data_IF_965321361482
#
_entry.id   IF_965321361482
#
_cell.length_a   1.000
_cell.length_b   1.000
_cell.length_c   1.000
_cell.angle_alpha   90.00
_cell.angle_beta   90.00
_cell.angle_gamma   90.00
#
_symmetry.space_group_name_H-M   'P 1'
#
loop_
_entity.id
_entity.type
_entity.pdbx_description
1 polymer ?
#
# COMPACT_ATOMS: atom_id res chain seq x y z
N UNK A 1 70.26 -9.17 -22.55
CA UNK A 1 69.85 -8.33 -20.68
C UNK A 1 68.92 -7.27 -20.87
N UNK A 2 68.40 -6.84 -20.45
CA UNK A 2 67.68 -7.97 -18.56
C UNK A 2 66.13 -8.70 -18.87
N UNK A 3 65.73 -9.62 -18.92
CA UNK A 3 64.99 -10.07 -17.52
C UNK A 3 63.23 -9.40 -18.15
N UNK A 4 62.51 -10.70 -17.86
CA UNK A 4 61.67 -11.25 -16.89
C UNK A 4 60.43 -10.47 -16.76
N UNK A 5 59.16 -10.64 -16.41
CA UNK A 5 58.68 -11.81 -16.25
C UNK A 5 56.76 -11.94 -16.81
N UNK A 6 56.66 -13.73 -16.85
CA UNK A 6 54.92 -13.72 -16.83
C UNK A 6 55.20 -15.35 -16.93
N UNK A 7 54.78 -16.07 -15.62
CA UNK A 7 54.15 -17.11 -15.60
C UNK A 7 52.22 -16.99 -15.43
N UNK A 8 51.26 -18.11 -15.73
CA UNK A 8 51.95 -19.11 -15.56
C UNK A 8 50.20 -20.06 -15.62
N UNK A 9 50.09 -20.96 -16.88
CA UNK A 9 49.39 -21.93 -17.15
C UNK A 9 48.99 -23.12 -16.64
N UNK A 10 47.97 -23.37 -15.45
CA UNK A 10 47.31 -24.85 -15.09
C UNK A 10 46.34 -24.79 -14.77
N UNK A 11 45.26 -25.95 -15.80
CA UNK A 11 44.08 -26.06 -15.84
C UNK A 11 43.88 -26.80 -14.40
N UNK A 12 42.56 -26.92 -13.90
CA UNK A 12 42.49 -27.98 -13.07
C UNK A 12 41.78 -29.07 -13.17
N UNK A 13 42.56 -30.45 -12.25
CA UNK A 13 41.72 -31.43 -12.31
C UNK A 13 40.31 -31.79 -11.83
N UNK A 14 39.59 -32.67 -12.40
CA UNK A 14 38.71 -33.42 -12.07
C UNK A 14 38.93 -34.16 -10.74
N UNK A 15 37.88 -33.90 -9.47
CA UNK A 15 38.07 -35.34 -8.97
C UNK A 15 37.07 -36.09 -9.26
N UNK A 16 37.08 -37.65 -9.19
CA UNK A 16 36.18 -38.28 -9.59
C UNK A 16 35.45 -38.69 -8.15
N UNK A 17 33.83 -38.80 -8.97
CA UNK A 17 32.60 -39.29 -8.74
C UNK A 17 32.73 -40.86 -7.95
N UNK A 18 33.18 -40.85 -6.52
CA UNK A 18 32.64 -41.79 -5.49
C UNK A 18 31.59 -41.72 -4.96
N UNK A 19 30.56 -43.01 -5.68
CA UNK A 19 28.97 -42.77 -5.44
C UNK A 19 28.95 -43.83 -3.67
N UNK A 20 28.98 -43.48 -2.86
CA UNK A 20 27.97 -44.10 -1.46
C UNK A 20 26.91 -43.49 -2.11
N UNK A 21 26.18 -45.21 -1.41
CA UNK A 21 25.09 -45.15 -1.86
C UNK A 21 23.94 -44.26 0.11
N UNK A 22 22.89 -43.80 0.05
CA UNK A 22 22.46 -43.30 1.15
C UNK A 22 21.55 -44.66 2.13
N UNK A 23 21.74 -44.60 3.31
CA UNK A 23 21.44 -45.57 4.14
C UNK A 23 19.83 -44.84 4.37
N UNK A 24 19.12 -46.39 4.34
CA UNK A 24 17.35 -46.18 4.30
C UNK A 24 16.96 -45.33 5.72
N UNK A 25 16.49 -44.29 4.82
CA UNK A 25 15.71 -43.20 5.94
C UNK A 25 14.81 -41.83 5.10
N UNK A 26 14.89 -41.87 3.46
CA UNK A 26 14.44 -41.12 2.73
C UNK A 26 12.74 -40.83 2.87
N UNK A 27 12.17 -40.22 4.17
CA UNK A 27 11.22 -39.58 3.74
C UNK A 27 11.19 -38.47 2.86
N UNK A 28 10.61 -38.74 1.60
CA UNK A 28 10.50 -37.78 0.83
C UNK A 28 9.29 -36.87 1.03
N UNK A 29 9.51 -35.72 1.81
CA UNK A 29 8.41 -35.01 1.63
C UNK A 29 7.61 -34.47 0.06
N UNK A 30 6.49 -34.69 0.07
CA UNK A 30 6.28 -34.27 -1.32
C UNK A 30 6.07 -32.39 -1.54
N UNK A 31 6.34 -31.86 -2.37
CA UNK A 31 6.46 -30.70 -2.99
C UNK A 31 5.21 -30.06 -2.49
N UNK A 32 5.29 -28.93 -1.86
CA UNK A 32 3.61 -28.26 -1.47
C UNK A 32 2.72 -28.45 -2.19
N UNK A 33 1.48 -28.41 -2.50
CA UNK A 33 0.52 -27.99 -3.41
C UNK A 33 0.33 -26.39 -2.87
N UNK A 34 -0.06 -25.75 -4.18
CA UNK A 34 -0.61 -24.32 -4.33
C UNK A 34 -2.46 -24.51 -3.74
N UNK A 35 -2.92 -24.40 -3.46
CA UNK A 35 -4.51 -24.96 -3.22
C UNK A 35 -4.97 -23.75 -3.67
N UNK A 36 -4.57 -22.01 -3.43
CA UNK A 36 -4.88 -20.80 -4.21
C UNK A 36 -3.83 -19.85 -4.29
N UNK A 37 -4.31 -19.28 -5.25
CA UNK A 37 -2.93 -18.48 -5.72
C UNK A 37 -4.16 -17.36 -6.26
N UNK A 38 -3.90 -15.85 -5.95
CA UNK A 38 -4.60 -14.99 -6.44
C UNK A 38 -3.96 -13.41 -5.51
N UNK A 39 -4.57 -12.29 -6.72
CA UNK A 39 -3.79 -11.05 -6.35
C UNK A 39 -4.42 -10.21 -6.05
N UNK A 40 -4.36 -8.67 -5.36
CA UNK A 40 -4.88 -8.06 -4.49
C UNK A 40 -5.22 -7.47 -5.58
N UNK A 41 -6.93 -6.57 -5.41
CA UNK A 41 -7.18 -5.92 -6.43
C UNK A 41 -6.93 -5.09 -7.52
N UNK A 42 -5.34 -4.50 -6.81
CA UNK A 42 -5.22 -3.48 -7.36
C UNK A 42 -3.58 -4.90 -8.00
N UNK A 43 -3.51 -5.80 -8.32
CA UNK A 43 -2.28 -6.44 -8.35
C UNK A 43 -0.95 -6.59 -7.54
N UNK A 44 -0.95 -5.59 -6.84
CA UNK A 44 0.37 -5.40 -6.04
C UNK A 44 1.06 -6.31 -5.10
N UNK A 45 0.05 -7.43 -4.78
CA UNK A 45 0.52 -7.94 -3.52
C UNK A 45 -0.22 -9.40 -4.42
N UNK A 46 0.50 -10.36 -3.76
CA UNK A 46 0.53 -11.79 -4.33
C UNK A 46 -0.50 -12.53 -2.65
N UNK A 47 -1.24 -13.49 -2.69
CA UNK A 47 -1.89 -14.19 -1.72
C UNK A 47 -1.75 -15.61 -2.31
N UNK A 48 -0.74 -16.51 -1.59
CA UNK A 48 -0.96 -17.98 -1.46
C UNK A 48 -0.52 -18.72 -0.53
N UNK A 49 -1.71 -19.98 -0.79
CA UNK A 49 -2.48 -21.01 0.54
C UNK A 49 -1.73 -22.07 -0.39
N UNK A 50 -0.28 -22.36 0.64
CA UNK A 50 0.40 -24.00 0.43
C UNK A 50 0.18 -24.86 1.51
N UNK A 51 -0.05 -26.08 0.78
CA UNK A 51 0.14 -26.86 2.35
C UNK A 51 0.92 -28.16 1.27
N UNK A 52 1.52 -29.18 2.03
CA UNK A 52 2.05 -30.29 1.89
C UNK A 52 1.45 -31.22 2.74
N UNK A 53 1.87 -32.45 3.00
CA UNK A 53 1.47 -33.41 4.11
C UNK A 53 1.39 -33.12 5.09
N UNK A 54 2.04 -32.41 6.12
CA UNK A 54 2.47 -32.11 7.47
C UNK A 54 2.08 -30.86 7.38
N UNK A 55 1.52 -29.51 7.10
CA UNK A 55 1.13 -27.99 7.20
C UNK A 55 0.72 -27.28 6.36
N UNK A 56 0.10 -26.39 6.26
CA UNK A 56 -0.50 -25.91 5.73
C UNK A 56 -0.11 -24.16 5.94
N UNK A 57 0.49 -23.03 5.07
CA UNK A 57 0.88 -21.70 5.61
C UNK A 57 -0.22 -20.98 4.57
N UNK A 58 -0.36 -19.77 4.97
CA UNK A 58 -0.89 -18.47 4.27
C UNK A 58 0.28 -17.54 3.83
N UNK A 59 0.28 -17.33 2.96
CA UNK A 59 1.53 -15.94 2.36
C UNK A 59 0.89 -15.04 1.75
N UNK A 60 1.60 -13.70 1.94
CA UNK A 60 1.39 -13.01 1.38
C UNK A 60 2.69 -12.43 0.53
N UNK A 61 3.17 -11.72 -0.43
CA UNK A 61 4.30 -11.11 -0.65
C UNK A 61 3.86 -10.22 -2.18
N UNK A 62 5.27 -9.05 -2.32
CA UNK A 62 4.91 -8.30 -2.99
C UNK A 62 6.45 -7.95 -3.93
N UNK A 63 6.73 -8.07 -4.89
CA UNK A 63 8.04 -7.39 -5.81
C UNK A 63 8.27 -6.29 -5.00
N UNK A 64 7.31 -5.58 -4.48
CA UNK A 64 7.71 -4.34 -4.15
C UNK A 64 8.65 -4.11 -2.70
N UNK A 65 9.38 -3.12 -2.30
CA UNK A 65 10.83 -3.71 -1.57
C UNK A 65 10.31 -3.37 -0.12
N UNK A 66 9.48 -3.00 -0.04
CA UNK A 66 8.65 -2.65 1.78
C UNK A 66 7.65 -3.44 2.21
N UNK A 67 7.45 -4.13 1.01
CA UNK A 67 6.13 -5.10 1.63
C UNK A 67 6.83 -6.80 1.93
N UNK A 68 8.29 -7.14 1.24
CA UNK A 68 8.44 -8.43 1.69
C UNK A 68 7.90 -9.42 1.43
N UNK A 69 8.09 -10.28 1.96
CA UNK A 69 7.24 -11.61 2.44
C UNK A 69 6.30 -11.83 3.15
N UNK A 70 5.86 -11.90 3.79
CA UNK A 70 4.58 -12.15 4.80
C UNK A 70 4.33 -13.72 4.83
N UNK A 71 4.10 -14.35 5.88
CA UNK A 71 3.93 -16.17 6.19
C UNK A 71 3.06 -15.80 7.71
N UNK A 72 2.18 -16.78 7.32
CA UNK A 72 1.05 -17.33 8.69
C UNK A 72 0.93 -18.95 8.54
N UNK A 73 1.18 -19.47 9.41
CA UNK A 73 1.07 -20.56 10.08
C UNK A 73 -0.24 -20.56 10.19
N UNK A 74 -1.23 -21.91 9.38
CA UNK A 74 -2.86 -21.97 9.11
C UNK A 74 -2.94 -23.14 9.82
N UNK A 75 -2.55 -24.84 10.07
CA UNK A 75 -2.45 -25.89 10.64
C UNK A 75 -1.83 -26.84 10.26
N UNK A 76 -1.42 -27.67 11.57
CA UNK A 76 -0.82 -28.66 11.16
C UNK A 76 -1.38 -30.05 10.52
N UNK A 77 -0.90 -31.35 9.67
CA UNK A 77 -1.85 -32.02 9.25
C UNK A 77 -1.67 -33.70 9.97
N UNK A 78 -0.24 -33.67 10.26
CA UNK A 78 0.39 -34.40 10.84
C UNK A 78 0.89 -33.83 12.58
N UNK A 79 1.05 -34.61 13.36
CA UNK A 79 1.20 -34.63 14.60
C UNK A 79 2.74 -33.54 14.82
N UNK A 80 2.39 -32.40 15.75
CA UNK A 80 3.58 -31.35 15.52
C UNK A 80 4.36 -32.05 16.30
N UNK A 81 5.86 -31.54 16.24
CA UNK A 81 6.99 -31.38 17.39
C UNK A 81 6.99 -31.44 18.75
N UNK A 82 8.01 -31.38 19.30
CA UNK A 82 7.72 -31.11 20.77
C UNK A 82 8.15 -29.59 20.82
N UNK A 83 9.18 -28.92 19.83
CA UNK A 83 9.32 -27.58 20.09
C UNK A 83 9.49 -27.30 18.64
N UNK A 84 9.88 -25.80 17.97
CA UNK A 84 10.15 -25.43 16.71
C UNK A 84 10.53 -26.36 16.00
N UNK A 85 11.05 -27.45 15.01
CA UNK A 85 12.28 -27.68 14.80
C UNK A 85 12.71 -26.98 13.69
N UNK A 86 14.20 -26.41 13.81
CA UNK A 86 14.79 -25.16 13.22
C UNK A 86 15.60 -26.06 12.27
N UNK A 87 15.64 -27.24 12.21
CA UNK A 87 16.60 -28.44 11.42
C UNK A 87 15.83 -28.20 9.71
N UNK A 88 13.80 -28.38 10.10
CA UNK A 88 13.33 -28.09 9.46
C UNK A 88 12.97 -26.67 8.67
N UNK A 89 13.61 -25.58 9.52
CA UNK A 89 13.27 -24.21 8.43
C UNK A 89 15.29 -24.03 7.45
N UNK A 90 15.80 -24.85 8.03
CA UNK A 90 17.11 -24.49 7.89
C UNK A 90 17.01 -25.10 5.96
N UNK A 91 16.64 -26.53 5.76
CA UNK A 91 16.47 -27.06 4.88
C UNK A 91 15.20 -26.55 4.22
N UNK A 92 14.28 -25.07 4.23
CA UNK A 92 13.67 -24.72 3.80
C UNK A 92 11.87 -25.15 3.72
N UNK A 93 11.87 -25.79 4.41
CA UNK A 93 10.82 -26.97 4.90
C UNK A 93 9.79 -25.45 5.79
N UNK A 94 8.33 -25.19 5.64
CA UNK A 94 7.85 -24.73 6.44
C UNK A 94 7.66 -25.50 7.81
N UNK A 95 7.76 -24.59 9.07
CA UNK A 95 7.80 -25.79 9.78
C UNK A 95 6.26 -25.98 10.88
N UNK A 96 6.45 -27.18 11.62
CA UNK A 96 5.02 -27.39 12.34
C UNK A 96 5.11 -26.46 13.94
N UNK A 97 3.86 -26.14 14.16
CA UNK A 97 3.84 -25.75 15.64
C UNK A 97 3.92 -27.05 16.31
N UNK A 98 4.33 -26.82 17.31
CA UNK A 98 4.41 -27.83 18.71
C UNK A 98 3.04 -28.47 18.88
N UNK A 99 3.19 -29.50 18.81
CA UNK A 99 1.86 -30.25 19.60
C UNK A 99 1.05 -29.41 20.71
N UNK A 100 1.48 -29.07 21.59
CA UNK A 100 1.39 -28.35 23.02
C UNK A 100 0.72 -26.93 22.34
N UNK A 101 0.54 -26.33 21.61
CA UNK A 101 0.53 -24.90 20.72
C UNK A 101 -0.59 -25.14 19.63
N UNK A 102 -1.17 -26.29 19.11
CA UNK A 102 -2.10 -26.67 18.27
C UNK A 102 -3.41 -26.78 18.90
N UNK A 103 -4.66 -26.82 18.33
CA UNK A 103 -6.10 -26.79 18.57
C UNK A 103 -6.16 -28.04 18.61
N UNK A 104 -5.41 -28.65 17.49
CA UNK A 104 -5.51 -29.91 16.73
C UNK A 104 -4.06 -30.58 16.69
N UNK A 105 -3.69 -31.31 18.30
CA UNK A 105 -2.52 -32.07 18.60
C UNK A 105 -1.95 -33.21 17.92
N UNK A 106 -2.95 -34.12 16.87
CA UNK A 106 -2.84 -34.89 16.44
C UNK A 106 -3.20 -34.62 14.24
N UNK A 107 -2.88 -33.33 14.44
CA UNK A 107 -2.95 -32.76 13.09
C UNK A 107 -4.39 -32.45 13.23
N UNK A 108 -4.99 -31.97 11.95
CA UNK A 108 -6.17 -31.38 11.45
C UNK A 108 -6.60 -31.97 10.12
N UNK A 109 -7.46 -31.80 10.02
CA UNK A 109 -7.57 -32.40 8.53
C UNK A 109 -7.46 -31.42 7.47
N UNK A 110 -6.96 -31.56 6.06
CA UNK A 110 -6.39 -31.23 5.02
C UNK A 110 -7.60 -29.90 4.75
N UNK A 111 -6.93 -28.96 4.07
CA UNK A 111 -7.59 -27.57 3.38
C UNK A 111 -7.86 -28.44 1.68
N UNK A 112 -9.23 -27.95 1.31
CA UNK A 112 -9.53 -28.42 0.14
C UNK A 112 -9.49 -26.62 -0.68
N UNK A 113 -9.33 -26.53 -1.75
CA UNK A 113 -9.36 -25.23 -2.88
C UNK A 113 -10.40 -24.55 -2.64
N UNK A 114 -11.82 -25.28 -3.04
CA UNK A 114 -13.14 -25.21 -3.07
C UNK A 114 -13.62 -24.51 -1.89
N UNK A 115 -12.83 -24.66 -0.89
CA UNK A 115 -13.82 -23.66 0.66
C UNK A 115 -13.23 -22.50 1.08
N UNK A 116 -11.95 -22.43 0.22
CA UNK A 116 -10.59 -21.44 0.80
C UNK A 116 -11.28 -19.95 0.15
N UNK A 117 -11.14 -19.01 0.67
CA UNK A 117 -11.46 -17.58 0.64
C UNK A 117 -10.65 -16.66 0.75
N UNK A 118 -9.55 -15.75 -0.42
CA UNK A 118 -9.21 -14.37 -0.23
C UNK A 118 -10.01 -12.95 0.45
N UNK A 119 -10.21 -12.74 1.84
CA UNK A 119 -10.43 -11.64 1.91
C UNK A 119 -9.35 -10.35 2.35
N UNK A 120 -9.40 -9.64 1.44
CA UNK A 120 -8.14 -8.14 1.29
C UNK A 120 -8.83 -7.30 2.18
N UNK A 121 -7.67 -7.05 2.86
CA UNK A 121 -8.45 -5.70 3.30
C UNK A 121 -8.30 -4.69 2.20
N UNK A 122 -9.17 -3.18 2.38
CA UNK A 122 -9.21 -2.51 1.42
C UNK A 122 -8.08 -1.77 0.88
N UNK A 123 -7.11 -1.17 1.82
CA UNK A 123 -5.99 -0.87 1.62
C UNK A 123 -4.76 -1.81 0.88
N UNK A 124 -5.48 -3.14 0.45
CA UNK A 124 -5.06 -4.50 -0.40
C UNK A 124 -3.40 -4.61 -0.04
N UNK A 125 -3.08 -4.29 1.44
CA UNK A 125 -1.72 -4.36 1.99
C UNK A 125 -1.60 -5.37 3.37
N UNK A 126 -2.79 -6.24 3.19
CA UNK A 126 -2.71 -7.08 4.33
C UNK A 126 -4.40 -8.10 3.99
N UNK A 127 -4.82 -9.09 4.29
CA UNK A 127 -5.41 -10.57 3.87
C UNK A 127 -6.19 -11.05 4.88
N UNK A 128 -7.70 -11.35 5.09
CA UNK A 128 -7.72 -12.64 5.49
C UNK A 128 -7.83 -14.05 4.85
N UNK A 129 -7.85 -14.65 5.09
CA UNK A 129 -7.77 -16.43 4.67
C UNK A 129 -9.14 -17.12 5.56
N UNK A 130 -10.28 -17.53 4.26
CA UNK A 130 -11.64 -17.94 4.88
C UNK A 130 -11.59 -19.43 4.78
N UNK A 131 -12.25 -20.39 5.66
CA UNK A 131 -12.95 -21.66 5.37
C UNK A 131 -14.17 -21.13 5.09
N UNK A 132 -14.91 -21.57 4.59
CA UNK A 132 -16.30 -21.62 4.32
C UNK A 132 -17.13 -20.27 5.17
N UNK A 133 -16.29 -19.18 4.69
CA UNK A 133 -17.05 -17.87 5.41
C UNK A 133 -16.16 -17.12 6.42
N UNK A 134 -15.37 -18.38 7.13
CA UNK A 134 -14.71 -18.17 8.62
C UNK A 134 -13.32 -17.75 8.56
N UNK A 135 -12.89 -16.90 9.02
CA UNK A 135 -11.60 -16.62 9.17
C UNK A 135 -10.78 -17.68 9.66
N UNK A 136 -9.66 -18.19 9.05
CA UNK A 136 -8.72 -19.19 9.32
C UNK A 136 -7.68 -18.95 10.27
N UNK A 137 -6.77 -17.81 8.94
CA UNK A 137 -5.94 -17.15 8.92
C UNK A 137 -5.79 -15.77 8.61
N UNK A 138 -5.02 -14.65 9.58
CA UNK A 138 -5.37 -13.15 9.10
C UNK A 138 -3.80 -12.86 8.87
N UNK A 139 -3.53 -12.41 8.01
CA UNK A 139 -2.26 -10.96 8.04
C UNK A 139 -2.68 -9.93 8.07
N UNK A 140 -2.31 -9.04 9.05
CA UNK A 140 -2.83 -7.85 8.44
C UNK A 140 -1.63 -6.54 8.07
N UNK A 141 -1.96 -5.31 7.63
CA UNK A 141 -1.25 -4.17 7.36
C UNK A 141 -0.09 -4.49 8.17
N UNK A 142 -0.29 -4.53 9.73
CA UNK A 142 1.52 -4.32 10.45
C UNK A 142 1.75 -5.64 10.99
N UNK A 143 1.69 -7.09 9.97
CA UNK A 143 2.48 -8.08 9.53
C UNK A 143 3.66 -7.56 9.30
N UNK A 144 4.56 -8.28 10.11
CA UNK A 144 6.11 -8.35 9.80
C UNK A 144 6.69 -7.36 10.54
N UNK A 145 6.40 -6.71 11.73
CA UNK A 145 6.87 -5.69 13.03
C UNK A 145 7.04 -6.72 14.10
N UNK A 146 8.15 -6.80 14.77
CA UNK A 146 8.54 -6.78 15.83
C UNK A 146 8.68 -8.52 16.06
N UNK A 147 8.68 -9.38 14.73
CA UNK A 147 8.65 -10.94 14.46
C UNK A 147 7.31 -11.02 14.60
N UNK A 148 6.17 -10.08 14.33
CA UNK A 148 4.47 -10.52 14.18
C UNK A 148 4.71 -10.60 12.83
N UNK A 149 3.53 -12.16 12.72
CA UNK A 149 3.67 -12.57 11.25
C UNK A 149 2.13 -13.02 10.90
N UNK A 150 1.32 -13.22 11.94
CA UNK A 150 0.08 -13.07 11.56
C UNK A 150 -1.32 -14.31 12.77
N UNK A 151 -1.93 -14.13 12.43
CA UNK A 151 -2.89 -14.55 13.40
C UNK A 151 -3.38 -15.96 13.03
N UNK A 152 -3.89 -17.35 13.63
CA UNK A 152 -4.37 -18.23 12.95
C UNK A 152 -5.38 -18.63 14.39
N UNK A 153 -6.38 -19.30 13.62
CA UNK A 153 -7.73 -19.53 14.48
C UNK A 153 -6.97 -21.26 15.07
N UNK A 154 -5.87 -22.18 14.75
CA UNK A 154 -6.01 -23.30 15.26
C UNK A 154 -4.60 -23.53 16.68
N UNK A 155 -4.20 -21.89 16.63
CA UNK A 155 -2.94 -21.99 16.97
C UNK A 155 -3.51 -21.43 18.61
N UNK A 156 -3.07 -21.76 19.51
CA UNK A 156 -3.01 -21.21 21.12
C UNK A 156 -2.15 -20.65 21.83
N UNK A 157 -0.77 -20.58 21.42
CA UNK A 157 0.28 -19.79 21.98
C UNK A 157 0.97 -18.76 20.71
N UNK A 158 1.53 -17.74 20.97
CA UNK A 158 2.34 -16.94 20.44
C UNK A 158 3.94 -17.45 20.30
N UNK A 159 4.36 -17.55 19.00
CA UNK A 159 5.07 -18.32 18.16
C UNK A 159 5.82 -17.33 17.23
N UNK A 160 7.09 -17.56 16.62
CA UNK A 160 7.54 -17.17 15.42
C UNK A 160 6.96 -17.51 14.32
N UNK A 161 6.01 -17.82 14.06
CA UNK A 161 5.35 -18.05 12.74
C UNK A 161 3.83 -17.90 13.06
N UNK A 162 3.25 -17.34 14.12
CA UNK A 162 1.63 -16.83 14.02
C UNK A 162 1.27 -16.93 15.34
N UNK A 163 0.55 -15.75 15.51
CA UNK A 163 0.02 -15.90 16.60
C UNK A 163 -1.73 -16.61 17.44
N UNK A 164 -2.07 -16.74 18.30
CA UNK A 164 -3.56 -17.30 18.40
C UNK A 164 -4.63 -16.38 18.09
N UNK A 165 -5.47 -16.75 17.52
CA UNK A 165 -6.97 -15.62 16.81
C UNK A 165 -7.03 -14.94 17.65
N UNK A 166 -6.93 -13.55 18.20
CA UNK A 166 -7.61 -12.07 18.58
C UNK A 166 -8.77 -12.50 19.13
N UNK A 167 -9.55 -12.75 20.40
CA UNK A 167 -11.28 -12.84 20.19
C UNK A 167 -11.64 -11.26 20.26
N UNK A 168 -11.19 -10.74 19.20
CA UNK A 168 -11.67 -9.47 18.89
C UNK A 168 -12.48 -8.89 18.00
N UNK A 169 -13.50 -8.75 18.29
CA UNK A 169 -15.08 -8.39 17.29
C UNK A 169 -14.85 -7.25 16.24
N UNK A 170 -13.82 -6.54 16.63
CA UNK A 170 -13.66 -5.13 15.66
C UNK A 170 -12.99 -5.65 14.34
N UNK A 171 -11.87 -7.12 14.67
CA UNK A 171 -10.77 -7.53 13.52
C UNK A 171 -11.75 -8.58 12.50
N UNK A 172 -12.90 -8.94 13.32
CA UNK A 172 -14.02 -9.85 12.36
C UNK A 172 -14.28 -8.92 12.09
N UNK A 173 -15.21 -7.80 12.32
CA UNK A 173 -15.97 -6.78 11.70
C UNK A 173 -15.37 -6.05 10.40
N UNK A 174 -13.98 -5.98 10.64
CA UNK A 174 -13.35 -5.44 9.76
C UNK A 174 -13.15 -6.12 8.46
N UNK A 175 -13.31 -7.47 8.77
CA UNK A 175 -12.66 -8.91 7.39
C UNK A 175 -13.85 -8.60 6.88
N UNK A 176 -15.40 -8.74 7.69
CA UNK A 176 -17.00 -8.42 6.46
C UNK A 176 -16.77 -7.29 6.11
N UNK A 177 -16.62 -6.23 6.62
CA UNK A 177 -16.45 -4.60 6.26
C UNK A 177 -15.84 -4.87 4.59
N UNK A 178 -14.81 -5.20 4.61
CA UNK A 178 -14.09 -5.79 3.24
C UNK A 178 -14.61 -6.62 2.77
N UNK A 179 -15.16 -7.80 2.83
CA UNK A 179 -15.64 -8.26 2.09
C UNK A 179 -16.66 -8.00 1.48
N UNK A 180 -18.10 -7.10 2.13
CA UNK A 180 -19.00 -6.71 1.59
C UNK A 180 -18.92 -5.25 0.49
N UNK A 181 -17.65 -4.95 0.82
CA UNK A 181 -16.47 -3.88 -0.06
C UNK A 181 -16.42 -3.99 -1.46
N UNK A 182 -15.82 -5.24 -1.30
CA UNK A 182 -15.35 -5.81 -2.76
C UNK A 182 -16.47 -6.72 -3.49
N UNK A 183 -17.10 -6.95 -2.74
CA UNK A 183 -19.06 -7.68 -3.69
C UNK A 183 -19.64 -6.63 -3.89
N UNK A 184 -19.76 -5.53 -3.65
CA UNK A 184 -19.83 -3.97 -3.93
C UNK A 184 -19.51 -3.40 -5.20
N UNK A 185 -18.22 -3.92 -5.20
CA UNK A 185 -17.76 -3.61 -6.47
C UNK A 185 -17.60 -4.49 -7.71
N UNK A 186 -17.85 -5.61 -7.46
CA UNK A 186 -18.17 -6.64 -8.21
C UNK A 186 -19.42 -6.58 -9.01
N UNK A 187 -20.11 -6.41 -8.37
CA UNK A 187 -21.80 -6.35 -8.87
C UNK A 187 -22.07 -5.02 -9.28
N UNK A 188 -21.30 -3.94 -9.26
CA UNK A 188 -22.20 -2.50 -9.35
C UNK A 188 -20.76 -1.72 -10.05
N UNK A 189 -21.29 -1.37 -11.00
CA UNK A 189 -20.15 -0.10 -11.44
C UNK A 189 -19.81 1.38 -10.65
N UNK A 190 -19.59 1.39 -9.18
CA UNK A 190 -19.36 1.95 -8.24
C UNK A 190 -19.05 3.39 -8.73
N UNK A 191 -17.77 3.61 -9.89
CA UNK A 191 -16.78 4.49 -10.61
C UNK A 191 -17.70 5.45 -10.73
N UNK A 192 -18.84 5.39 -11.08
CA UNK A 192 -19.88 6.18 -11.79
C UNK A 192 -20.79 7.46 -11.22
N UNK A 193 -20.70 6.77 -9.87
CA UNK A 193 -20.95 7.15 -8.42
C UNK A 193 -20.63 8.42 -8.20
N UNK A 194 -19.39 7.71 -7.78
CA UNK A 194 -17.82 8.45 -7.19
C UNK A 194 -17.18 9.57 -7.94
N UNK A 195 -17.31 9.47 -9.14
CA UNK A 195 -16.81 10.07 -9.95
C UNK A 195 -17.96 11.64 -10.36
N UNK A 196 -19.54 11.00 -10.54
CA UNK A 196 -20.39 12.11 -10.51
C UNK A 196 -20.56 13.29 -9.03
N UNK A 197 -20.58 12.42 -7.88
CA UNK A 197 -20.53 12.74 -6.36
C UNK A 197 -19.35 13.81 -6.30
N UNK A 198 -17.94 12.91 -6.50
CA UNK A 198 -16.91 14.29 -6.17
C UNK A 198 -17.06 15.45 -7.48
N UNK A 199 -17.34 14.89 -8.66
CA UNK A 199 -17.02 16.34 -9.56
C UNK A 199 -18.46 17.03 -9.32
N UNK A 200 -19.53 16.62 -8.84
CA UNK A 200 -20.60 17.78 -8.40
C UNK A 200 -19.93 18.50 -7.48
N UNK A 201 -19.28 18.14 -6.14
CA UNK A 201 -18.73 18.45 -5.26
C UNK A 201 -17.90 19.98 -5.93
N UNK A 202 -17.04 19.48 -6.23
CA UNK A 202 -15.74 20.18 -7.19
C UNK A 202 -16.33 21.41 -7.62
N UNK A 203 -17.36 21.25 -8.37
CA UNK A 203 -18.35 21.88 -9.39
C UNK A 203 -19.10 22.87 -8.45
N UNK A 204 -19.71 22.49 -7.34
CA UNK A 204 -20.46 23.58 -6.54
C UNK A 204 -19.84 24.77 -5.64
N UNK A 205 -18.64 24.83 -5.42
CA UNK A 205 -17.81 25.68 -4.92
C UNK A 205 -17.08 26.01 -5.90
N UNK A 206 -16.27 25.53 -6.84
CA UNK A 206 -15.16 26.02 -7.69
C UNK A 206 -15.94 26.82 -9.00
N UNK A 207 -16.81 25.60 -9.84
CA UNK A 207 -17.80 25.72 -11.04
C UNK A 207 -17.05 25.18 -11.78
N UNK A 208 -17.81 24.60 -13.14
CA UNK A 208 -17.95 23.69 -13.63
C UNK A 208 -16.34 23.30 -14.37
N UNK A 209 -16.08 21.99 -14.56
CA UNK A 209 -14.63 21.45 -14.99
C UNK A 209 -14.57 21.74 -16.66
N UNK A 210 -12.99 22.34 -16.87
CA UNK A 210 -12.71 22.25 -17.97
C UNK A 210 -12.39 20.64 -19.28
N UNK A 211 -11.65 20.25 -18.39
CA UNK A 211 -11.14 19.04 -18.87
C UNK A 211 -10.91 17.72 -17.82
N UNK A 212 -10.97 16.34 -18.51
CA UNK A 212 -11.14 15.67 -17.71
C UNK A 212 -10.21 13.91 -18.49
N UNK A 213 -9.50 13.90 -17.48
CA UNK A 213 -8.52 12.87 -17.81
C UNK A 213 -8.46 11.83 -16.66
N UNK A 214 -8.41 10.25 -17.38
CA UNK A 214 -8.05 8.83 -16.67
C UNK A 214 -6.74 9.09 -17.11
N UNK A 215 -5.98 8.49 -15.25
CA UNK A 215 -4.84 8.63 -14.93
C UNK A 215 -4.82 7.32 -14.42
N UNK A 216 -5.21 6.07 -14.47
CA UNK A 216 -5.45 5.07 -13.60
C UNK A 216 -4.95 3.90 -15.00
N UNK A 217 -4.47 4.38 -16.08
CA UNK A 217 -4.28 3.45 -17.29
C UNK A 217 -5.16 2.07 -17.58
N UNK A 218 -6.39 2.19 -17.05
CA UNK A 218 -7.25 1.55 -17.17
C UNK A 218 -7.53 0.25 -16.01
N UNK A 219 -6.91 0.32 -14.98
CA UNK A 219 -6.48 -0.58 -14.09
C UNK A 219 -7.69 -0.31 -12.96
N UNK A 220 -7.94 -1.15 -11.57
CA UNK A 220 -8.24 -0.58 -10.60
C UNK A 220 -7.42 -0.13 -9.74
N UNK A 221 -7.12 0.68 -8.70
CA UNK A 221 -8.59 1.49 -8.52
C UNK A 221 -8.79 2.26 -9.91
N UNK A 222 -10.11 3.04 -10.19
CA UNK A 222 -10.49 3.89 -11.42
C UNK A 222 -9.64 5.50 -10.97
N UNK A 223 -8.87 6.09 -11.48
CA UNK A 223 -8.59 7.45 -11.17
C UNK A 223 -8.94 8.54 -12.16
N UNK A 224 -9.13 9.69 -11.68
CA UNK A 224 -8.70 10.62 -12.80
C UNK A 224 -8.15 12.15 -12.54
N UNK A 225 -7.66 13.03 -13.09
CA UNK A 225 -7.62 14.23 -13.03
C UNK A 225 -8.70 15.17 -13.55
N UNK A 226 -9.17 16.70 -13.16
CA UNK A 226 -10.41 17.28 -13.55
C UNK A 226 -9.33 18.54 -13.34
N UNK A 227 -9.55 19.67 -14.10
CA UNK A 227 -9.74 20.94 -14.20
C UNK A 227 -10.38 22.07 -14.22
N UNK A 228 -10.80 22.62 -13.34
CA UNK A 228 -11.56 23.73 -12.98
C UNK A 228 -11.01 25.32 -13.01
N UNK A 229 -11.34 26.10 -13.59
CA UNK A 229 -10.93 27.52 -13.86
C UNK A 229 -11.54 28.35 -12.83
N UNK A 230 -10.41 29.14 -11.96
CA UNK A 230 -10.94 29.94 -10.89
C UNK A 230 -11.61 31.42 -11.58
N UNK A 231 -12.51 32.23 -10.73
CA UNK A 231 -13.10 33.22 -11.05
C UNK A 231 -11.59 33.95 -11.26
N UNK A 232 -11.91 34.60 -12.53
CA UNK A 232 -10.50 35.49 -12.97
C UNK A 232 -10.27 36.89 -11.64
N UNK A 233 -10.97 37.27 -11.01
CA UNK A 233 -10.82 38.05 -9.98
C UNK A 233 -9.50 37.64 -8.59
N UNK A 234 -9.28 36.17 -8.91
CA UNK A 234 -8.96 35.65 -8.05
C UNK A 234 -7.45 35.94 -8.78
N UNK A 235 -6.58 35.22 -10.38
CA UNK A 235 -6.11 35.56 -11.09
C UNK A 235 -6.35 34.96 -12.37
N UNK A 236 -6.11 36.22 -13.47
CA UNK A 236 -6.02 35.55 -14.75
C UNK A 236 -5.48 34.28 -15.33
N UNK A 237 -5.90 33.15 -15.66
CA UNK A 237 -5.48 32.04 -16.59
C UNK A 237 -5.45 31.02 -14.70
N UNK A 238 -5.60 31.51 -13.75
CA UNK A 238 -5.68 30.55 -12.60
C UNK A 238 -6.91 29.45 -12.72
N UNK A 239 -6.18 27.72 -12.35
CA UNK A 239 -7.00 26.88 -12.40
C UNK A 239 -6.61 26.00 -10.97
N UNK A 240 -7.75 24.98 -10.86
CA UNK A 240 -7.76 23.86 -9.68
C UNK A 240 -7.21 22.87 -10.80
N UNK A 241 -6.56 21.98 -10.68
CA UNK A 241 -6.13 20.34 -10.90
C UNK A 241 -6.41 19.52 -9.87
N UNK A 242 -7.52 18.18 -10.29
CA UNK A 242 -7.91 18.00 -8.95
C UNK A 242 -7.89 16.62 -9.17
N UNK A 243 -7.63 15.45 -8.37
CA UNK A 243 -7.31 14.22 -8.48
C UNK A 243 -8.94 13.80 -8.03
N UNK A 244 -9.46 12.18 -9.24
CA UNK A 244 -10.63 11.58 -8.46
C UNK A 244 -10.11 10.52 -8.32
N UNK A 245 -11.05 10.06 -7.25
CA UNK A 245 -10.89 8.07 -7.40
C UNK A 245 -9.81 8.29 -6.44
N UNK A 246 -8.96 8.51 -6.13
CA UNK A 246 -7.67 8.69 -5.09
C UNK A 246 -8.08 8.05 -3.76
N UNK A 247 -9.04 8.56 -3.05
CA UNK A 247 -9.98 8.12 -2.24
C UNK A 247 -10.34 6.73 -1.95
N UNK A 248 -10.98 6.25 -3.34
CA UNK A 248 -11.59 5.08 -2.94
C UNK A 248 -10.96 3.98 -2.11
N UNK A 249 -9.27 3.83 -2.25
CA UNK A 249 -9.06 3.02 -1.65
C UNK A 249 -8.29 3.98 0.09
N UNK A 250 -8.38 3.34 1.00
CA UNK A 250 -7.64 4.07 2.51
C UNK A 250 -6.16 3.36 1.90
N UNK A 251 -5.39 4.94 2.15
CA UNK A 251 -4.26 4.78 2.24
C UNK A 251 -3.17 3.92 3.29
N UNK A 252 -2.31 2.82 2.56
CA UNK A 252 -1.80 2.11 4.17
C UNK A 252 -0.76 2.15 5.31
N UNK A 253 -0.73 1.67 6.01
CA UNK A 253 -0.25 2.16 7.02
C UNK A 253 -0.49 3.25 7.71
N UNK A 254 -1.50 3.82 7.79
CA UNK A 254 -2.19 5.12 8.35
C UNK A 254 -2.50 4.88 9.91
N UNK A 255 -3.38 3.73 10.24
CA UNK A 255 -2.98 2.96 11.76
C UNK A 255 -2.11 2.72 12.67
N UNK A 256 -0.75 2.96 11.72
CA UNK A 256 0.49 3.26 12.94
C UNK A 256 0.92 4.43 13.18
N UNK A 257 0.23 5.43 12.54
CA UNK A 257 0.30 6.90 13.23
C UNK A 257 -0.83 7.21 14.32
N UNK A 258 -1.99 6.69 13.61
CA UNK A 258 -2.78 7.41 14.89
C UNK A 258 -3.61 6.64 15.15
N UNK A 259 -4.28 6.72 16.67
CA UNK A 259 -6.06 5.79 16.81
C UNK A 259 -7.17 5.98 16.16
N UNK A 260 -7.10 7.21 15.03
CA UNK A 260 -8.44 7.84 14.00
C UNK A 260 -7.86 7.25 12.68
N UNK A 261 -7.34 6.42 12.37
CA UNK A 261 -7.14 6.16 10.93
C UNK A 261 -7.83 6.64 9.82
N UNK A 262 -9.31 6.15 10.01
CA UNK A 262 -10.19 6.84 9.57
C UNK A 262 -10.59 8.35 8.80
N UNK A 263 -9.92 9.00 9.62
CA UNK A 263 -10.12 10.56 9.30
C UNK A 263 -9.04 10.98 8.30
N UNK A 264 -8.13 10.58 8.20
CA UNK A 264 -6.75 10.25 8.09
C UNK A 264 -6.39 9.70 5.96
N UNK A 265 -6.93 8.42 6.02
CA UNK A 265 -6.52 7.60 5.54
C UNK A 265 -7.16 7.82 3.96
N UNK A 266 -8.17 8.91 3.60
CA UNK A 266 -8.77 9.07 2.32
C UNK A 266 -8.40 10.09 1.82
N UNK A 267 -7.63 10.67 0.73
CA UNK A 267 -7.39 11.96 -0.05
C UNK A 267 -7.81 11.38 -1.15
N UNK A 268 -7.76 13.03 -1.82
CA UNK A 268 -7.63 13.30 -2.97
C UNK A 268 -6.44 14.94 -3.08
N UNK A 269 -5.73 14.76 -4.01
CA UNK A 269 -5.05 15.40 -4.27
C UNK A 269 -5.46 16.46 -5.03
N UNK A 270 -4.68 17.90 -4.92
CA UNK A 270 -5.25 19.07 -5.60
C UNK A 270 -4.27 19.77 -5.81
N UNK A 271 -3.87 20.87 -6.62
CA UNK A 271 -3.14 22.03 -7.57
C UNK A 271 -3.56 22.94 -7.66
N UNK A 272 -3.17 24.39 -7.77
CA UNK A 272 -3.14 25.64 -7.97
C UNK A 272 -2.42 25.83 -9.32
N UNK A 273 -2.65 26.46 -10.98
CA UNK A 273 -1.60 25.83 -11.86
C UNK A 273 -2.51 27.46 -12.58
N UNK A 274 -1.55 27.46 -13.85
CA UNK A 274 -1.58 28.39 -14.60
C UNK A 274 -1.56 27.35 -16.23
N UNK A 275 -1.69 28.20 -17.05
CA UNK A 275 -1.97 27.32 -18.35
C UNK A 275 -0.38 26.76 -18.60
N UNK A 276 0.79 27.75 -18.00
CA UNK A 276 1.93 27.35 -18.70
C UNK A 276 2.37 25.76 -17.54
N UNK A 277 2.03 25.80 -16.53
CA UNK A 277 2.71 25.19 -15.28
C UNK A 277 1.27 23.25 -14.95
N UNK A 278 0.20 23.63 -15.94
CA UNK A 278 -0.81 22.65 -16.07
C UNK A 278 -0.19 21.72 -16.16
N UNK A 279 0.58 21.35 -17.35
CA UNK A 279 1.14 19.95 -18.06
C UNK A 279 1.76 18.91 -16.97
N UNK A 280 2.54 19.55 -16.31
CA UNK A 280 4.06 19.13 -14.63
C UNK A 280 2.78 18.93 -13.93
N UNK A 281 1.82 19.60 -13.42
CA UNK A 281 1.37 19.34 -11.97
C UNK A 281 0.33 18.35 -12.59
N UNK A 282 -0.09 18.32 -13.69
CA UNK A 282 -1.10 17.23 -13.98
C UNK A 282 0.18 15.72 -13.50
N UNK A 283 1.00 15.87 -14.63
CA UNK A 283 2.13 14.76 -14.74
C UNK A 283 2.59 14.09 -12.99
N UNK A 284 3.10 15.35 -12.16
CA UNK A 284 2.94 15.09 -11.16
C UNK A 284 2.06 14.47 -10.30
N UNK A 285 1.01 14.99 -10.22
CA UNK A 285 -0.64 14.71 -9.38
C UNK A 285 -0.61 13.28 -9.71
N UNK A 286 -0.50 13.06 -11.24
CA UNK A 286 -0.81 11.55 -11.54
C UNK A 286 0.36 10.81 -10.96
N UNK A 287 1.45 10.96 -11.23
CA UNK A 287 2.56 10.00 -10.45
C UNK A 287 2.22 9.84 -8.99
N UNK A 288 2.25 10.78 -8.35
CA UNK A 288 2.15 10.74 -6.89
C UNK A 288 0.95 10.50 -6.13
N UNK A 289 -0.29 10.35 -6.88
CA UNK A 289 -1.50 9.58 -6.87
C UNK A 289 -1.65 8.24 -6.83
N UNK A 290 -0.53 7.29 -7.09
CA UNK A 290 -0.53 5.78 -6.34
C UNK A 290 0.07 5.63 -5.52
N UNK A 291 1.80 6.99 -5.03
CA UNK A 291 2.61 6.65 -4.16
C UNK A 291 2.65 6.05 -3.07
N UNK A 292 1.04 6.54 -2.32
CA UNK A 292 1.03 5.50 -0.62
C UNK A 292 0.96 4.45 -0.86
N UNK A 293 0.50 3.81 -1.84
CA UNK A 293 0.69 2.66 -1.99
C UNK A 293 1.61 1.75 -2.85
N UNK A 294 2.27 2.47 -3.54
CA UNK A 294 3.63 1.85 -4.10
C UNK A 294 4.72 1.88 -3.28
N UNK A 295 4.77 2.88 -2.38
CA UNK A 295 5.94 2.91 -1.02
C UNK A 295 5.46 2.19 0.41
N UNK A 296 4.12 1.85 0.37
CA UNK A 296 4.03 1.81 1.57
C UNK A 296 4.16 2.76 2.59
N UNK A 297 3.32 4.05 2.39
CA UNK A 297 3.37 4.85 3.26
C UNK A 297 2.06 5.93 2.65
N UNK A 298 1.43 7.00 3.74
CA UNK A 298 0.48 7.67 3.06
C UNK A 298 1.17 9.20 3.29
N UNK A 299 0.41 9.94 2.50
CA UNK A 299 0.10 11.34 2.47
C UNK A 299 -0.83 12.32 3.41
N UNK A 300 -0.48 12.85 4.11
CA UNK A 300 -1.22 13.68 4.78
C UNK A 300 -0.87 15.38 4.77
N UNK A 301 -1.74 15.75 5.73
CA UNK A 301 -1.76 17.16 5.77
C UNK A 301 -0.64 17.75 6.91
N UNK A 302 0.52 18.63 6.15
CA UNK A 302 1.87 18.88 6.64
C UNK A 302 3.28 17.77 5.92
N UNK A 303 2.50 17.01 5.58
CA UNK A 303 3.67 16.14 4.93
C UNK A 303 4.41 17.16 3.88
N UNK A 304 5.70 16.00 2.94
CA UNK A 304 6.26 16.90 1.81
C UNK A 304 6.43 16.20 1.23
N UNK A 305 7.01 16.45 -0.20
CA UNK A 305 7.72 15.49 -1.21
C UNK A 305 8.71 16.49 -2.21
N UNK A 306 9.68 15.92 -2.95
CA UNK A 306 10.57 16.66 -3.82
C UNK A 306 9.40 16.51 -5.05
N UNK A 307 9.67 17.68 -5.94
CA UNK A 307 9.10 17.93 -6.95
C UNK A 307 10.55 17.49 -7.89
N UNK A 308 10.76 16.69 -8.82
CA UNK A 308 12.22 16.52 -9.83
C UNK A 308 11.57 17.09 -11.26
N UNK A 309 12.54 17.44 -11.99
CA UNK A 309 11.62 18.41 -12.75
C UNK A 309 12.34 19.88 -12.59
N UNK A 310 11.65 20.27 -11.40
CA UNK A 310 11.39 22.10 -10.98
C UNK A 310 12.79 22.61 -11.17
N UNK A 311 14.25 22.53 -11.13
CA UNK A 311 15.01 23.29 -12.07
C UNK A 311 15.40 23.22 -12.89
N UNK A 312 15.16 22.31 -13.89
CA UNK A 312 15.44 22.29 -15.39
C UNK A 312 14.27 23.35 -16.39
N UNK A 313 12.72 23.53 -15.20
CA UNK A 313 11.96 23.97 -15.41
C UNK A 313 12.35 25.40 -15.01
N UNK A 314 12.96 26.25 -13.93
CA UNK A 314 13.29 27.49 -13.77
C UNK A 314 14.20 27.93 -15.04
N UNK A 315 13.62 29.06 -15.71
CA UNK A 315 14.38 29.83 -16.60
C UNK A 315 15.22 31.04 -15.86
N UNK A 316 16.15 30.80 -15.58
CA UNK A 316 17.15 31.95 -14.67
C UNK A 316 17.95 30.86 -13.40
N UNK A 317 19.07 31.88 -12.87
CA UNK A 317 20.00 31.14 -12.10
C UNK A 317 19.94 31.51 -10.97
N UNK A 318 18.84 31.83 -10.41
CA UNK A 318 18.33 32.19 -9.05
C UNK A 318 17.72 30.81 -8.23
N UNK A 319 18.69 30.33 -7.53
CA UNK A 319 18.68 29.02 -6.64
C UNK A 319 17.61 29.22 -5.37
N UNK A 320 17.13 30.91 -5.33
CA UNK A 320 16.45 31.13 -4.21
C UNK A 320 15.01 30.97 -4.90
N UNK A 321 14.73 31.17 -5.90
CA UNK A 321 13.10 31.04 -6.68
C UNK A 321 12.48 29.75 -6.68
N UNK A 322 13.40 28.34 -7.14
CA UNK A 322 13.64 27.38 -7.22
C UNK A 322 12.32 26.56 -6.21
N UNK A 323 11.18 26.19 -6.62
CA UNK A 323 10.18 25.26 -6.20
C UNK A 323 10.18 23.77 -5.88
N UNK A 324 11.06 23.11 -5.68
CA UNK A 324 11.17 22.15 -6.14
C UNK A 324 11.40 21.10 -4.61
N UNK A 325 10.38 21.75 -3.59
CA UNK A 325 9.65 21.47 -2.56
C UNK A 325 8.26 21.38 -2.52
N UNK A 326 7.40 20.10 -2.61
CA UNK A 326 5.96 20.51 -1.94
C UNK A 326 5.44 20.24 -0.71
N UNK A 327 4.90 20.97 -0.48
CA UNK A 327 4.06 20.85 0.60
C UNK A 327 2.42 20.37 0.84
N UNK A 328 2.21 19.33 1.36
CA UNK A 328 0.43 19.05 1.37
C UNK A 328 -0.35 20.40 2.58
N UNK A 329 -0.95 20.91 2.16
CA UNK A 329 -1.88 21.49 2.53
C UNK A 329 -3.37 21.52 2.79
N UNK A 330 -4.00 21.07 3.54
CA UNK A 330 -5.49 21.12 3.28
C UNK A 330 -6.19 21.83 2.78
N UNK A 331 -7.09 21.99 2.11
CA UNK A 331 -8.20 22.98 1.36
C UNK A 331 -8.87 24.15 2.19
N UNK A 332 -9.03 23.37 3.77
CA UNK A 332 -9.67 24.16 4.61
C UNK A 332 -8.96 25.49 5.29
N UNK A 333 -7.42 25.36 4.58
CA UNK A 333 -6.51 26.65 5.01
C UNK A 333 -6.06 27.49 3.91
N UNK A 334 -7.07 27.18 2.24
CA UNK A 334 -6.56 28.08 1.55
C UNK A 334 -7.62 28.94 1.35
N UNK A 335 -7.82 29.93 0.98
CA UNK A 335 -8.90 31.10 0.32
C UNK A 335 -10.56 30.30 -0.33
N UNK A 336 -11.84 31.23 -0.06
CA UNK A 336 -12.41 31.13 -1.17
C UNK A 336 -11.91 30.67 -2.60
N UNK A 337 -12.85 30.38 -3.34
CA UNK A 337 -13.90 29.27 -3.14
C UNK A 337 -13.29 27.64 -2.64
N UNK A 338 -11.76 27.77 -2.61
CA UNK A 338 -11.68 26.34 -1.94
C UNK A 338 -11.95 25.97 -0.59
N UNK A 339 -12.06 26.97 0.02
CA UNK A 339 -11.91 25.99 1.42
C UNK A 339 -13.33 25.55 1.66
N UNK A 340 -14.47 25.70 1.03
CA UNK A 340 -15.48 25.11 0.87
C UNK A 340 -16.08 24.11 0.20
N UNK A 341 -14.78 23.52 -0.41
CA UNK A 341 -15.22 22.00 -1.10
C UNK A 341 -15.46 21.39 -0.02
N UNK A 342 -16.73 20.54 0.03
CA UNK A 342 -16.77 19.35 0.74
C UNK A 342 -16.99 18.36 0.08
N UNK A 343 -15.72 17.15 0.82
CA UNK A 343 -15.63 15.99 -0.10
C UNK A 343 -16.77 15.04 0.37
N UNK A 344 -16.88 14.04 -0.28
CA UNK A 344 -17.76 12.64 -0.22
C UNK A 344 -17.55 11.69 1.11
N UNK A 345 -18.18 11.59 2.27
CA UNK A 345 -17.70 10.19 2.84
C UNK A 345 -17.14 8.65 1.57
N UNK A 346 -16.83 8.04 2.16
CA UNK A 346 -16.69 6.80 1.30
C UNK A 346 -16.41 5.76 2.67
N UNK A 347 -17.25 4.66 2.61
CA UNK A 347 -17.15 3.83 4.09
C UNK A 347 -17.23 4.86 5.52
N UNK A 348 -17.78 5.99 5.27
CA UNK A 348 -18.17 6.73 6.89
C UNK A 348 -17.32 6.79 7.21
N UNK A 349 -15.50 6.91 6.44
CA UNK A 349 -14.80 7.81 6.14
C UNK A 349 -14.73 9.10 5.44
N UNK A 350 -14.06 10.71 6.01
CA UNK A 350 -14.39 11.41 5.54
C UNK A 350 -13.15 11.56 4.26
N UNK A 351 -14.07 12.14 2.65
CA UNK A 351 -12.34 12.76 2.13
C UNK A 351 -11.95 14.19 2.43
N UNK A 352 -10.41 13.45 2.33
CA UNK A 352 -9.58 15.26 2.77
C UNK A 352 -9.22 15.28 1.65
N UNK A 353 -9.17 16.30 0.83
CA UNK A 353 -8.76 17.36 -0.28
C UNK A 353 -7.60 18.00 0.31
N UNK A 354 -6.22 17.70 -0.02
CA UNK A 354 -4.62 18.27 0.10
C UNK A 354 -4.17 18.71 -1.04
N UNK A 355 -4.15 20.33 -0.83
CA UNK A 355 -3.17 20.60 -2.34
C UNK A 355 -2.16 20.68 -1.90
N UNK A 356 -1.14 20.33 -2.79
CA UNK A 356 0.61 20.26 -3.22
C UNK A 356 0.86 21.98 -3.51
N UNK A 357 1.57 22.44 -2.50
CA UNK A 357 1.85 23.58 -2.44
C UNK A 357 3.66 24.18 -2.61
N UNK A 358 4.00 24.13 -3.60
CA UNK A 358 5.09 24.15 -3.96
C UNK A 358 6.44 25.41 -3.72
N UNK A 359 7.38 25.36 -2.50
CA UNK A 359 7.69 26.07 -1.80
C UNK A 359 9.30 26.29 -2.01
N UNK A 360 9.28 27.24 -2.14
CA UNK A 360 10.71 27.92 -2.44
C UNK A 360 12.16 27.30 -1.15
N UNK A 361 12.88 27.51 -1.07
CA UNK A 361 13.53 26.89 0.13
C UNK A 361 13.38 28.11 1.03
N UNK A 362 13.66 29.47 1.05
CA UNK A 362 12.94 30.24 2.68
C UNK A 362 11.85 29.39 3.10
N UNK A 363 10.35 29.08 2.09
CA UNK A 363 9.89 28.68 2.55
C UNK A 363 9.47 27.45 3.03
N UNK A 364 10.38 26.40 2.81
CA UNK A 364 10.48 25.44 3.06
C UNK A 364 11.02 25.27 4.40
N UNK A 365 12.32 26.28 4.61
CA UNK A 365 12.75 26.22 6.25
C UNK A 365 11.73 26.89 6.86
N UNK A 366 11.34 27.72 6.66
CA UNK A 366 10.02 28.27 7.37
C UNK A 366 8.88 27.29 7.60
N UNK A 367 8.62 26.10 6.79
CA UNK A 367 7.64 25.02 7.25
C UNK A 367 8.21 23.87 8.27
N UNK A 368 9.45 23.64 7.69
CA UNK A 368 10.12 22.81 8.80
C UNK A 368 10.31 23.14 10.35
N UNK A 369 9.75 24.45 10.34
CA UNK A 369 10.06 24.71 12.28
C UNK A 369 8.71 25.31 12.63
N UNK A 370 7.57 25.31 11.31
CA UNK A 370 6.46 25.98 11.96
C UNK A 370 4.97 25.15 11.47
N UNK A 371 5.20 24.03 10.89
CA UNK A 371 4.93 23.54 10.05
C UNK A 371 3.77 24.29 9.09
N UNK A 372 2.35 23.68 8.86
CA UNK A 372 1.22 24.97 8.50
C UNK A 372 0.99 26.04 8.03
N UNK A 373 1.24 26.30 9.81
CA UNK A 373 1.05 27.48 10.48
C UNK A 373 1.82 28.75 9.51
N UNK A 374 3.07 28.45 9.79
CA UNK A 374 4.38 28.89 9.11
C UNK A 374 3.85 29.47 8.02
N UNK A 375 3.07 29.11 6.93
CA UNK A 375 2.62 29.15 5.38
C UNK A 375 1.60 30.50 5.48
N UNK A 376 1.19 30.70 6.72
CA UNK A 376 -0.57 31.86 6.60
C UNK A 376 -0.18 32.85 5.43
N UNK A 377 0.68 33.44 5.62
CA UNK A 377 1.07 34.40 5.11
C UNK A 377 1.18 34.37 3.16
N UNK A 378 1.70 33.11 3.14
CA UNK A 378 1.83 32.26 1.65
C UNK A 378 0.39 32.00 1.48
N UNK A 379 -0.58 31.38 2.06
CA UNK A 379 -1.38 30.36 2.03
C UNK A 379 -2.72 31.44 2.12
N UNK A 380 -2.55 32.59 2.10
CA UNK A 380 -3.79 33.65 2.08
C UNK A 380 -4.08 34.50 0.39
N UNK A 381 -2.55 34.36 -0.28
CA UNK A 381 -2.42 34.64 -1.95
C UNK A 381 -2.88 33.37 -2.78
N UNK A 382 -4.17 33.35 -3.38
CA UNK A 382 -3.90 32.07 -4.23
C UNK A 382 -3.23 31.77 -5.33
N UNK A 383 -2.50 33.33 -5.90
CA UNK A 383 -1.79 33.66 -6.71
C UNK A 383 -0.17 32.98 -6.71
N UNK A 384 0.14 33.38 -5.20
CA UNK A 384 1.79 32.72 -4.92
C UNK A 384 1.77 31.38 -5.04
N UNK A 385 0.44 30.66 -4.47
CA UNK A 385 0.34 28.88 -4.42
C UNK A 385 0.76 28.48 -5.73
N UNK A 386 0.43 28.93 -7.25
CA UNK A 386 0.44 28.67 -8.31
C UNK A 386 1.91 27.50 -8.62
N UNK A 387 1.80 26.55 -9.42
CA UNK A 387 2.85 25.97 -9.45
C UNK A 387 3.74 26.71 -10.83
#
# INVERSE_FOLDING_TARGET
MPADETPSDQSPLEPQRTGAAPADGDERYETGDVLLHEASPDGAVQAVVEQDDRVAYFYLHSPRPWFGMRSCWIRNLTPGPAAIDRAEMEQGLPPRLPRTACNHPRGAEPLTADELEVVWFEAGDGAALCLRGEPIAIIPPWSGEGGFHGYARDCREESIVCWPMPNHPALLERIDQARRWWEAWRDEPMWSTIQRQQLASYESYIGPHDQYFQIDGGRWPPKALATFPLPKELGEGLEVIATLGVSIRPQPMVERFTDEPHLLERVELAAIVTPASRMAAAQWLSGTANYPWHHGTWIGAGHTMQREGAREEASGDDAEEIRDKVAFVPHTKLPEPIVNVAMAEIQQAPGNLLFAIPLTEAQWQQFKLTGIDGLEPLLADIKALAW
#
